data_IF_717387029954
#
_entry.id   IF_717387029954
#
_cell.length_a   1.000
_cell.length_b   1.000
_cell.length_c   1.000
_cell.angle_alpha   90.00
_cell.angle_beta   90.00
_cell.angle_gamma   90.00
#
_symmetry.space_group_name_H-M   'P 1'
#
loop_
_entity.id
_entity.type
_entity.pdbx_description
1 polymer ?
#
# COMPACT_ATOMS: atom_id res chain seq x y z
N UNK A 1 10.57 -10.68 20.45
CA UNK A 1 9.89 -9.89 20.47
C UNK A 1 10.08 -8.05 21.03
N UNK A 2 10.51 -8.45 21.84
CA UNK A 2 11.63 -6.58 22.23
C UNK A 2 12.37 -6.17 21.61
N UNK A 3 12.41 -6.81 20.48
CA UNK A 3 13.04 -5.78 19.04
C UNK A 3 12.36 -5.64 18.03
N UNK A 4 11.34 -6.60 17.79
CA UNK A 4 10.04 -6.03 17.28
C UNK A 4 9.35 -4.77 17.88
N UNK A 5 9.21 -4.84 19.24
CA UNK A 5 8.52 -3.54 19.86
C UNK A 5 9.25 -2.43 19.35
N UNK A 6 10.76 -2.61 19.94
CA UNK A 6 11.53 -1.14 19.43
C UNK A 6 11.16 -1.46 18.14
N UNK A 7 11.33 -1.95 17.22
CA UNK A 7 11.12 -1.28 15.95
C UNK A 7 10.17 -0.40 15.41
N UNK A 8 8.55 -1.44 15.77
CA UNK A 8 6.95 -0.30 15.97
C UNK A 8 7.01 0.85 16.26
N UNK A 9 7.72 1.09 17.94
CA UNK A 9 7.58 1.90 18.74
C UNK A 9 8.41 3.57 17.91
N UNK A 10 9.59 2.90 17.82
CA UNK A 10 10.49 4.14 16.68
C UNK A 10 10.04 4.33 15.40
N UNK A 11 9.62 3.32 14.71
CA UNK A 11 8.97 3.57 13.79
C UNK A 11 7.39 4.62 13.81
N UNK A 12 6.43 4.14 14.82
CA UNK A 12 5.38 5.19 14.97
C UNK A 12 5.63 6.46 15.24
N UNK A 13 6.63 6.85 15.97
CA UNK A 13 7.30 8.04 16.75
C UNK A 13 7.72 9.31 15.78
N UNK A 14 8.77 8.37 14.92
CA UNK A 14 9.34 8.87 14.22
C UNK A 14 10.05 8.78 12.27
N UNK A 15 9.58 7.63 12.46
CA UNK A 15 9.10 6.74 10.80
C UNK A 15 8.70 7.90 9.83
N UNK A 16 9.61 7.67 8.57
CA UNK A 16 9.76 8.34 6.93
C UNK A 16 7.75 7.97 7.15
N UNK A 17 6.99 9.20 6.58
CA UNK A 17 5.79 8.40 5.63
C UNK A 17 5.59 7.77 4.57
N UNK A 18 5.06 6.42 5.11
CA UNK A 18 5.09 5.72 3.89
C UNK A 18 4.59 6.86 2.42
N UNK A 19 5.33 6.33 1.52
CA UNK A 19 3.94 6.41 0.21
C UNK A 19 2.84 5.81 0.09
N UNK A 20 2.16 5.81 -1.01
CA UNK A 20 0.58 5.21 -1.44
C UNK A 20 1.14 3.91 -1.48
N UNK A 21 1.81 3.47 -2.34
CA UNK A 21 2.46 2.21 -2.82
C UNK A 21 3.80 1.64 -2.88
N UNK A 22 4.26 1.47 -1.47
CA UNK A 22 5.62 1.43 -1.46
C UNK A 22 6.61 0.23 -1.93
N UNK A 23 5.69 -0.99 -1.98
CA UNK A 23 5.82 -1.95 -2.72
C UNK A 23 6.10 -2.37 -4.06
N UNK A 24 4.95 -1.55 -4.67
CA UNK A 24 4.06 -1.72 -6.22
C UNK A 24 3.75 -2.68 -6.51
N UNK A 25 2.99 -2.99 -5.01
CA UNK A 25 1.70 -4.23 -5.07
C UNK A 25 0.94 -3.50 -5.99
N UNK A 26 0.19 -4.91 -6.72
CA UNK A 26 -1.02 -4.59 -7.90
C UNK A 26 -2.66 -5.01 -7.31
N UNK A 27 -2.60 -5.08 -5.95
CA UNK A 27 -3.95 -5.22 -5.72
C UNK A 27 -4.45 -3.88 -5.31
N UNK A 28 -6.04 -3.89 -4.88
CA UNK A 28 -6.44 -2.79 -4.84
C UNK A 28 -6.67 -1.80 -3.66
N UNK A 29 -6.16 -2.28 -2.87
CA UNK A 29 -5.63 -1.82 -1.30
C UNK A 29 -4.31 -0.70 -1.18
N UNK A 30 -3.42 -0.91 -2.48
CA UNK A 30 -2.26 -0.33 -3.14
C UNK A 30 -2.62 0.71 -4.19
N UNK A 31 -4.05 1.12 -4.56
CA UNK A 31 -4.23 2.21 -5.11
C UNK A 31 -5.21 2.99 -4.78
N UNK A 32 -5.15 2.77 -3.04
CA UNK A 32 -6.02 3.90 -2.34
C UNK A 32 -4.72 5.16 -1.41
N UNK A 33 -4.91 6.21 -1.60
CA UNK A 33 -4.33 7.43 -1.57
C UNK A 33 -4.27 7.07 0.15
N UNK A 34 -2.84 7.47 0.83
CA UNK A 34 -2.12 7.05 2.25
C UNK A 34 -2.46 8.83 2.64
N UNK A 35 -2.68 9.12 3.57
CA UNK A 35 -4.11 8.83 4.37
C UNK A 35 -5.56 7.60 3.54
N UNK A 36 -5.66 6.75 4.53
CA UNK A 36 -6.87 6.01 3.61
C UNK A 36 -7.96 6.94 4.29
N UNK A 37 -9.09 7.17 3.27
CA UNK A 37 -9.57 8.13 2.81
C UNK A 37 -10.71 6.66 3.62
N UNK A 38 -11.78 7.05 4.37
CA UNK A 38 -12.95 6.72 4.88
C UNK A 38 -13.51 5.52 4.08
N UNK A 39 -14.12 6.17 2.97
CA UNK A 39 -14.71 5.74 1.96
C UNK A 39 -13.79 4.30 0.92
N UNK A 40 -12.80 4.87 1.10
CA UNK A 40 -11.51 4.41 0.20
C UNK A 40 -11.43 4.79 -0.75
N UNK A 41 -12.42 4.54 -2.08
CA UNK A 41 -12.46 4.85 -3.39
C UNK A 41 -13.51 5.86 -3.55
N UNK A 42 -13.11 6.99 -4.38
CA UNK A 42 -14.01 8.32 -4.51
C UNK A 42 -14.64 7.40 -5.85
N UNK A 43 -14.05 7.14 -6.83
CA UNK A 43 -15.15 6.70 -7.67
C UNK A 43 -14.59 4.92 -7.88
N UNK A 44 -15.28 3.59 -7.57
CA UNK A 44 -15.48 2.25 -8.17
C UNK A 44 -14.08 1.84 -8.82
N UNK A 45 -12.84 0.88 -8.57
CA UNK A 45 -11.95 1.53 -10.19
C UNK A 45 -12.46 -0.10 -10.75
N UNK A 46 -12.42 -0.04 -12.07
CA UNK A 46 -12.63 -1.20 -13.07
C UNK A 46 -11.43 -2.49 -13.11
N UNK A 47 -11.38 -3.45 -12.67
CA UNK A 47 -10.69 -4.41 -12.56
C UNK A 47 -10.46 -4.87 -13.91
N UNK A 48 -9.16 -4.86 -14.19
CA UNK A 48 -9.06 -5.07 -15.90
C UNK A 48 -7.76 -6.11 -15.87
N UNK A 49 -7.01 -6.65 -14.34
CA UNK A 49 -5.98 -7.58 -14.81
C UNK A 49 -6.19 -8.42 -13.37
N UNK A 50 -5.82 -9.15 -12.81
CA UNK A 50 -5.36 -9.92 -11.84
C UNK A 50 -4.15 -9.82 -11.68
N UNK A 51 -4.25 -9.76 -9.60
CA UNK A 51 -2.75 -9.27 -8.94
C UNK A 51 -1.61 -10.06 -9.17
N UNK A 52 -1.29 -10.93 -10.22
CA UNK A 52 -0.35 -11.36 -10.31
C UNK A 52 0.67 -11.17 -11.44
N UNK A 53 0.25 -10.37 -12.09
CA UNK A 53 0.39 -9.70 -13.60
C UNK A 53 2.17 -8.98 -13.33
N UNK A 54 2.66 -9.37 -12.38
CA UNK A 54 4.53 -9.13 -12.48
C UNK A 54 4.96 -9.40 -13.56
N UNK A 55 5.98 -8.70 -14.19
CA UNK A 55 6.98 -9.18 -14.99
C UNK A 55 6.73 -9.38 -16.63
N UNK A 56 4.94 -9.52 -16.80
CA UNK A 56 4.32 -8.93 -18.08
C UNK A 56 4.95 -7.65 -18.35
N UNK A 57 5.15 -7.62 -19.95
CA UNK A 57 5.18 -6.33 -20.27
C UNK A 57 4.36 -5.83 -20.22
N UNK A 58 4.05 -4.58 -20.04
CA UNK A 58 2.79 -3.15 -20.21
C UNK A 58 2.84 -3.48 -21.46
N UNK A 59 1.52 -4.16 -21.67
CA UNK A 59 0.73 -4.18 -23.08
C UNK A 59 -0.36 -2.61 -23.07
#
# INVERSE_FOLDING_TARGET
MLVLLHGVISSWRSGKIAPMNPWQAKTLEWSVANPVPLENFAELPVVTSDAYGYGKAQS
#
